data_IF_139036862595
#
_entry.id   IF_139036862595
#
_cell.length_a   1.000
_cell.length_b   1.000
_cell.length_c   1.000
_cell.angle_alpha   90.00
_cell.angle_beta   90.00
_cell.angle_gamma   90.00
#
_symmetry.space_group_name_H-M   'P 1'
#
loop_
_entity.id
_entity.type
_entity.pdbx_description
1 polymer ?
#
# COMPACT_ATOMS: atom_id res chain seq x y z
N UNK A 1 -7.67 -6.00 23.65
CA UNK A 1 -7.20 -5.93 21.92
C UNK A 1 -8.45 -6.34 20.93
N UNK A 2 -9.03 -4.39 20.88
CA UNK A 2 -10.25 -4.05 20.28
C UNK A 2 -9.77 -3.01 19.34
N UNK A 3 -8.80 -2.69 19.05
CA UNK A 3 -8.36 -0.90 18.41
C UNK A 3 -7.52 -0.97 17.52
N UNK A 4 -8.44 -1.80 15.81
CA UNK A 4 -8.18 -1.94 14.93
C UNK A 4 -7.77 -0.63 14.86
N UNK A 5 -6.96 0.19 13.96
CA UNK A 5 -6.98 1.58 12.99
C UNK A 5 -6.19 1.32 12.11
N UNK A 6 -6.54 1.98 10.86
CA UNK A 6 -5.86 1.68 9.33
C UNK A 6 -4.25 2.15 9.52
N UNK A 7 -4.10 1.07 8.76
CA UNK A 7 -2.35 0.97 8.80
C UNK A 7 -1.34 1.76 8.42
N UNK A 8 -1.80 3.13 8.07
CA UNK A 8 -1.41 4.40 7.75
C UNK A 8 -1.03 4.93 9.25
N UNK A 9 -2.16 4.64 10.31
CA UNK A 9 -1.56 5.21 11.51
C UNK A 9 -0.73 4.16 11.94
N UNK A 10 -0.96 2.98 12.12
CA UNK A 10 0.37 2.13 13.18
C UNK A 10 1.68 2.93 12.27
N UNK A 11 1.26 2.63 10.95
CA UNK A 11 2.67 3.52 9.91
C UNK A 11 3.63 4.61 10.45
N UNK A 12 2.93 5.49 10.61
CA UNK A 12 3.11 6.90 11.28
C UNK A 12 3.61 6.78 12.90
N UNK A 13 2.86 6.03 13.66
CA UNK A 13 3.37 6.24 15.02
C UNK A 13 4.73 5.35 15.35
N UNK A 14 4.65 4.00 14.22
CA UNK A 14 5.85 3.42 14.29
C UNK A 14 7.10 4.75 13.98
N UNK A 15 7.27 5.44 12.70
CA UNK A 15 8.25 6.18 12.34
C UNK A 15 8.59 6.76 13.15
N UNK A 16 7.33 7.46 13.93
CA UNK A 16 7.40 8.73 15.00
C UNK A 16 8.34 8.37 16.30
N UNK A 17 7.76 6.93 16.74
CA UNK A 17 8.49 6.29 17.54
C UNK A 17 9.88 5.41 17.55
N UNK A 18 10.34 5.38 16.41
CA UNK A 18 11.62 5.09 15.81
C UNK A 18 12.74 5.73 15.81
N UNK A 19 11.66 7.16 15.03
CA UNK A 19 12.80 8.55 15.07
C UNK A 19 13.12 9.09 16.59
N UNK A 20 12.31 8.69 17.29
CA UNK A 20 12.32 9.05 18.63
C UNK A 20 13.38 8.58 19.62
N UNK A 21 13.51 6.95 19.57
CA UNK A 21 14.15 5.52 20.41
C UNK A 21 15.80 6.39 19.35
N UNK A 22 15.72 6.76 18.45
CA UNK A 22 17.11 6.58 17.67
C UNK A 22 17.64 8.83 17.94
N UNK A 23 16.58 9.36 18.56
CA UNK A 23 17.07 10.28 18.98
C UNK A 23 16.93 11.57 17.65
N UNK A 24 16.19 11.29 16.25
CA UNK A 24 15.89 12.26 15.29
C UNK A 24 14.68 12.84 15.84
N UNK A 25 15.27 13.99 15.16
CA UNK A 25 13.93 14.93 14.93
C UNK A 25 13.61 15.27 14.03
N UNK A 26 12.14 14.95 14.12
CA UNK A 26 11.53 15.24 12.41
C UNK A 26 10.22 16.35 12.48
N UNK A 27 10.31 17.10 11.79
CA UNK A 27 8.74 18.23 12.12
C UNK A 27 7.60 17.15 11.23
N UNK A 28 6.45 17.88 11.43
CA UNK A 28 5.14 17.30 10.96
C UNK A 28 5.28 17.49 9.53
N UNK A 29 5.92 18.01 9.17
CA UNK A 29 5.82 18.41 7.03
C UNK A 29 6.85 17.13 6.95
N UNK A 30 8.03 17.03 7.35
CA UNK A 30 9.20 15.59 7.35
C UNK A 30 8.56 14.06 7.32
N UNK A 31 7.71 14.00 8.63
CA UNK A 31 6.78 12.97 8.45
C UNK A 31 5.65 12.94 7.90
N UNK A 32 5.30 13.85 7.03
CA UNK A 32 4.25 13.83 6.38
C UNK A 32 5.10 13.26 4.60
N UNK A 33 6.23 13.86 4.50
CA UNK A 33 6.16 13.68 3.48
C UNK A 33 7.26 12.15 3.40
N UNK A 34 7.41 11.84 4.41
CA UNK A 34 8.19 10.21 4.61
C UNK A 34 6.97 8.76 4.35
N UNK A 35 5.63 9.70 5.20
CA UNK A 35 4.34 8.90 4.70
C UNK A 35 3.26 8.46 3.73
N UNK A 36 4.14 9.75 2.62
CA UNK A 36 3.28 10.25 1.39
C UNK A 36 4.49 9.63 0.13
N UNK A 37 5.51 9.16 0.50
CA UNK A 37 6.76 8.52 -0.04
C UNK A 37 6.33 7.00 -0.05
N UNK A 38 6.06 6.34 1.73
CA UNK A 38 5.63 5.10 1.79
C UNK A 38 4.67 4.42 1.26
N UNK A 39 3.58 5.92 0.48
CA UNK A 39 2.64 5.27 -0.13
C UNK A 39 2.82 5.23 -2.03
N UNK A 40 3.73 5.30 -2.50
CA UNK A 40 4.39 5.42 -4.00
C UNK A 40 5.54 4.58 -3.84
N UNK A 41 5.83 3.21 -3.44
CA UNK A 41 7.14 2.59 -3.12
C UNK A 41 7.30 1.85 -5.11
N UNK A 42 8.22 2.22 -5.26
CA UNK A 42 8.22 1.13 -6.64
C UNK A 42 8.07 -0.12 -6.91
N UNK A 43 7.66 -0.79 -7.58
CA UNK A 43 7.75 -2.30 -7.97
C UNK A 43 9.02 -2.43 -7.90
N UNK A 44 9.50 -4.17 -7.62
CA UNK A 44 10.53 -4.69 -7.97
C UNK A 44 10.67 -4.72 -9.63
N UNK A 45 12.03 -4.82 -10.03
CA UNK A 45 11.95 -4.60 -11.59
C UNK A 45 11.67 -5.96 -12.21
N UNK A 46 11.66 -7.21 -11.56
CA UNK A 46 10.65 -8.27 -12.37
C UNK A 46 9.37 -8.65 -12.01
N UNK A 47 8.71 -7.84 -11.24
CA UNK A 47 7.04 -8.03 -10.57
C UNK A 47 6.57 -7.79 -11.94
N UNK A 48 6.62 -6.46 -13.20
CA UNK A 48 6.10 -6.25 -14.10
C UNK A 48 5.78 -7.93 -14.54
N UNK A 49 6.91 -7.85 -15.26
CA UNK A 49 7.50 -9.45 -16.51
C UNK A 49 6.45 -10.28 -15.44
N UNK A 50 6.80 -11.01 -13.96
CA UNK A 50 5.99 -11.93 -13.48
C UNK A 50 4.84 -12.35 -13.70
N UNK A 51 3.87 -10.63 -13.74
CA UNK A 51 2.71 -10.57 -13.72
C UNK A 51 1.80 -10.66 -14.75
N UNK A 52 2.36 -10.09 -15.83
CA UNK A 52 2.55 -9.72 -17.48
C UNK A 52 2.40 -11.73 -17.75
N UNK A 53 3.32 -12.26 -17.47
CA UNK A 53 3.25 -14.24 -17.63
C UNK A 53 2.29 -14.46 -17.12
N UNK A 54 1.67 -14.64 -15.75
CA UNK A 54 0.78 -15.19 -14.71
C UNK A 54 -0.88 -14.64 -15.71
N UNK A 55 -0.73 -13.46 -16.18
CA UNK A 55 -2.27 -12.96 -16.65
C UNK A 55 -2.17 -13.72 -18.23
N UNK A 56 -1.41 -13.92 -18.79
CA UNK A 56 -1.45 -14.40 -19.71
C UNK A 56 -1.00 -15.95 -20.19
N UNK A 57 -1.25 -16.45 -18.90
CA UNK A 57 -0.98 -18.13 -18.87
C UNK A 57 -2.98 -18.30 -18.32
N UNK A 58 -3.29 -17.34 -17.77
CA UNK A 58 -4.58 -17.26 -17.73
C UNK A 58 -5.55 -17.50 -15.87
N UNK A 59 -4.35 -17.15 -15.40
CA UNK A 59 -4.70 -17.05 -13.61
C UNK A 59 -5.23 -15.06 -13.51
N UNK A 60 -6.07 -15.57 -12.76
CA UNK A 60 -6.31 -14.50 -12.02
C UNK A 60 -5.77 -14.26 -11.01
N UNK A 61 -5.37 -12.53 -10.61
CA UNK A 61 -4.21 -11.78 -9.54
C UNK A 61 -5.12 -11.18 -8.74
N UNK A 62 -4.84 -11.54 -7.22
CA UNK A 62 -5.18 -10.72 -6.49
C UNK A 62 -4.32 -10.17 -5.37
N UNK A 63 -4.42 -8.88 -4.83
CA UNK A 63 -3.26 -8.24 -3.80
C UNK A 63 -4.43 -8.35 -2.56
N UNK A 64 -3.89 -8.86 -1.54
CA UNK A 64 -4.40 -8.76 -0.22
C UNK A 64 -3.27 -8.31 0.70
N UNK A 65 -3.54 -6.75 1.10
CA UNK A 65 -2.91 -6.18 1.92
C UNK A 65 -3.47 -5.58 3.44
N UNK A 66 -2.53 -5.02 4.56
CA UNK A 66 -3.07 -4.39 5.16
C UNK A 66 -3.33 -2.63 5.19
N UNK A 67 -3.08 -2.55 3.71
CA UNK A 67 -2.82 -1.56 3.42
C UNK A 67 -4.09 -0.25 3.20
N UNK A 68 -4.47 0.76 3.32
CA UNK A 68 -5.75 0.93 3.18
C UNK A 68 -6.50 1.54 2.00
N UNK A 69 -7.73 1.63 1.75
CA UNK A 69 -7.89 1.15 0.32
C UNK A 69 -7.59 2.44 -0.58
N UNK A 70 -6.70 3.85 0.11
CA UNK A 70 -6.61 5.32 -0.83
C UNK A 70 -4.84 4.51 -1.23
N UNK A 71 -4.57 3.66 -1.22
CA UNK A 71 -2.63 3.93 -0.95
C UNK A 71 -2.66 3.14 -3.17
N UNK A 72 -3.77 3.74 -3.62
CA UNK A 72 -4.20 3.35 -4.99
C UNK A 72 -3.29 4.12 -5.66
N UNK A 73 -1.54 3.74 -5.69
CA UNK A 73 -0.72 4.36 -6.71
C UNK A 73 -0.84 3.51 -8.45
N UNK A 74 -1.89 2.71 -8.74
CA UNK A 74 -1.39 2.10 -9.64
C UNK A 74 -2.77 2.31 -10.29
N UNK A 75 -2.08 3.62 -11.65
CA UNK A 75 -2.61 4.16 -12.86
C UNK A 75 -2.76 2.78 -14.03
N UNK A 76 -3.32 1.82 -13.22
CA UNK A 76 -3.38 0.78 -14.11
C UNK A 76 -4.45 -0.11 -14.06
N UNK A 77 -5.49 -0.16 -13.54
CA UNK A 77 -6.53 -0.73 -13.38
C UNK A 77 -8.07 -0.09 -13.41
N UNK A 78 -8.56 0.21 -14.12
CA UNK A 78 -10.24 0.29 -14.59
C UNK A 78 -10.28 -1.45 -14.54
N UNK A 79 -10.35 -1.90 -13.67
CA UNK A 79 -11.14 -3.46 -13.58
C UNK A 79 -12.37 -3.74 -12.43
N UNK A 80 -13.23 -2.58 -12.73
CA UNK A 80 -14.20 -3.12 -12.54
C UNK A 80 -15.10 -3.89 -12.45
N UNK A 81 -15.22 -5.13 -11.36
CA UNK A 81 -15.94 -6.36 -11.15
C UNK A 81 -16.93 -5.93 -10.61
N UNK A 82 -17.68 -5.05 -11.65
CA UNK A 82 -19.58 -5.34 -11.51
C UNK A 82 -19.63 -7.01 -12.93
N UNK A 83 -19.67 -7.81 -12.16
CA UNK A 83 -20.25 -9.39 -12.28
C UNK A 83 -21.53 -9.23 -11.90
N UNK A 84 -22.50 -8.82 -12.39
CA UNK A 84 -24.14 -9.58 -11.95
C UNK A 84 -24.11 -11.29 -11.16
N UNK A 85 -24.31 -10.71 -10.06
CA UNK A 85 -25.49 -11.77 -9.75
C UNK A 85 -26.70 -10.95 -9.40
N UNK A 86 -27.93 -10.86 -9.75
CA UNK A 86 -29.08 -11.06 -9.22
C UNK A 86 -29.04 -12.74 -8.67
N UNK A 87 -29.59 -12.73 -7.26
CA UNK A 87 -30.11 -13.52 -6.70
C UNK A 87 -31.03 -12.90 -5.70
#
# INVERSE_FOLDING_TARGET
MRDYCDFSVCTRQALIFACREQLIELDSADIQLLMDTYSELDAYADVGEALEKMVSSGLHLYAFSNGGNQLSGCYSTQMYARSSRKL
#
